data_IF_985870697729
#
_entry.id   IF_985870697729
#
_cell.length_a   1.000
_cell.length_b   1.000
_cell.length_c   1.000
_cell.angle_alpha   90.00
_cell.angle_beta   90.00
_cell.angle_gamma   90.00
#
_symmetry.space_group_name_H-M   'P 1'
#
loop_
_entity.id
_entity.type
_entity.pdbx_description
1 polymer ?
#
# COMPACT_ATOMS: atom_id res chain seq x y z
N UNK A 1 -6.58 32.34 0.31
CA UNK A 1 -6.45 30.79 -1.13
C UNK A 1 -5.37 29.64 -0.11
N UNK A 2 -5.64 28.99 0.07
CA UNK A 2 -4.77 27.95 0.82
C UNK A 2 -4.12 26.99 -0.19
N UNK A 3 -2.95 27.14 -0.08
CA UNK A 3 -2.25 26.39 -1.42
C UNK A 3 -2.53 25.08 -0.81
N UNK A 4 -3.07 23.92 -1.03
CA UNK A 4 -3.22 22.59 -0.85
C UNK A 4 -1.74 21.64 -0.86
N UNK A 5 -0.56 21.58 0.07
CA UNK A 5 0.09 21.06 0.20
C UNK A 5 -0.23 19.98 -0.39
N UNK A 6 0.43 19.18 -1.27
CA UNK A 6 0.25 17.41 -1.84
C UNK A 6 0.97 17.41 -0.55
N UNK A 7 0.59 16.24 -0.02
CA UNK A 7 1.11 15.57 1.39
C UNK A 7 2.51 14.58 0.75
N UNK A 8 3.49 14.88 1.47
CA UNK A 8 4.32 14.42 1.10
C UNK A 8 4.63 12.38 0.24
N UNK A 9 3.53 11.74 1.50
CA UNK A 9 3.09 10.57 0.75
C UNK A 9 2.29 10.26 -0.34
N UNK A 10 1.77 11.42 -0.51
CA UNK A 10 1.27 11.75 -2.25
C UNK A 10 2.31 11.73 -3.43
N UNK A 11 4.07 11.94 -3.21
CA UNK A 11 4.38 11.91 -4.13
C UNK A 11 5.57 11.30 -3.48
N UNK A 12 6.37 11.06 -2.89
CA UNK A 12 7.18 9.84 -2.47
C UNK A 12 6.53 8.34 -2.15
N UNK A 13 6.81 7.51 -2.76
CA UNK A 13 5.75 6.12 -2.47
C UNK A 13 6.82 4.74 -2.51
N UNK A 14 6.28 3.88 -1.84
CA UNK A 14 7.25 2.16 -1.53
C UNK A 14 6.91 1.86 -2.83
N UNK A 15 7.60 0.79 -3.45
CA UNK A 15 7.38 0.02 -3.86
C UNK A 15 6.13 -0.93 -3.80
N UNK A 16 5.88 -0.82 -2.15
CA UNK A 16 4.36 -1.65 -2.56
C UNK A 16 3.19 -1.06 -2.95
N UNK A 17 3.46 0.38 -2.90
CA UNK A 17 2.06 1.74 -3.22
C UNK A 17 2.03 1.79 -4.35
N UNK A 18 3.43 1.70 -5.15
CA UNK A 18 3.80 1.71 -6.58
C UNK A 18 2.97 0.34 -7.23
N UNK A 19 3.58 -0.63 -6.94
CA UNK A 19 3.22 -2.01 -7.59
C UNK A 19 1.59 -2.07 -7.36
N UNK A 20 0.89 -1.83 -6.45
CA UNK A 20 -0.63 -1.74 -5.90
C UNK A 20 -1.48 -0.79 -6.79
N UNK A 21 -0.99 0.25 -7.90
CA UNK A 21 -1.23 0.74 -9.01
C UNK A 21 -1.35 -0.10 -10.27
N UNK A 22 -0.30 -0.95 -10.01
CA UNK A 22 0.12 -1.89 -11.80
C UNK A 22 -0.55 -3.40 -11.21
N UNK A 23 -1.04 -3.47 -10.69
CA UNK A 23 -1.90 -4.74 -9.98
C UNK A 23 -1.13 -5.61 -9.60
N UNK A 24 0.34 -5.52 -9.13
CA UNK A 24 1.58 -6.52 -8.90
C UNK A 24 2.27 -6.30 -7.65
N UNK A 25 2.82 -7.36 -7.02
CA UNK A 25 3.33 -7.49 -5.50
C UNK A 25 4.85 -6.18 -5.24
N UNK A 26 4.75 -5.68 -4.67
CA UNK A 26 6.63 -5.40 -4.33
C UNK A 26 7.43 -5.64 -4.73
N UNK A 27 7.77 -7.29 -5.04
CA UNK A 27 8.75 -7.85 -5.22
C UNK A 27 8.81 -7.49 -6.80
N UNK A 28 7.87 -7.73 -7.66
CA UNK A 28 7.41 -7.78 -8.86
C UNK A 28 7.39 -6.33 -9.74
N UNK A 29 7.15 -5.65 -8.80
CA UNK A 29 7.43 -4.38 -9.43
C UNK A 29 8.64 -3.93 -9.15
N UNK A 30 9.10 -4.34 -8.40
CA UNK A 30 10.71 -4.00 -8.46
C UNK A 30 11.38 -4.52 -8.79
N UNK A 31 11.28 -6.00 -9.68
CA UNK A 31 12.03 -6.37 -10.69
C UNK A 31 11.50 -5.44 -12.17
N UNK A 32 10.37 -5.28 -12.12
CA UNK A 32 10.11 -4.14 -13.17
C UNK A 32 10.93 -2.79 -14.08
N UNK A 33 11.09 -2.74 -11.89
CA UNK A 33 12.07 -1.63 -12.57
C UNK A 33 13.48 -1.48 -12.35
N UNK A 34 14.08 -3.27 -12.69
CA UNK A 34 15.12 -3.77 -12.70
C UNK A 34 15.33 -3.88 -14.07
N UNK A 35 14.22 -4.70 -15.38
CA UNK A 35 13.97 -4.60 -16.49
C UNK A 35 13.92 -3.74 -17.17
N UNK A 36 13.77 -2.41 -16.32
CA UNK A 36 14.48 -0.98 -17.45
C UNK A 36 15.02 -0.49 -17.22
N UNK A 37 16.06 -0.86 -16.50
CA UNK A 37 16.97 -0.12 -16.50
C UNK A 37 17.21 0.80 -14.38
N UNK A 38 15.92 1.09 -13.78
CA UNK A 38 16.01 2.10 -12.81
C UNK A 38 16.46 1.67 -11.61
N UNK A 39 16.72 -0.06 -11.77
CA UNK A 39 17.18 -0.68 -10.28
C UNK A 39 18.86 -1.61 -10.75
N UNK A 40 19.54 -1.57 -10.49
CA UNK A 40 20.76 -2.39 -10.59
C UNK A 40 20.07 -4.13 -10.60
N UNK A 41 20.28 -5.05 -11.45
CA UNK A 41 20.04 -6.39 -11.39
C UNK A 41 20.40 -7.31 -9.54
N UNK A 42 21.60 -6.86 -9.48
CA UNK A 42 22.05 -7.05 -8.02
C UNK A 42 21.60 -7.25 -6.77
N UNK A 43 22.15 -5.68 -7.28
CA UNK A 43 21.46 -5.03 -5.55
C UNK A 43 20.19 -4.59 -5.30
N UNK A 44 19.73 -4.30 -6.50
CA UNK A 44 18.52 -3.24 -6.37
C UNK A 44 18.76 -2.07 -5.73
N UNK A 45 19.48 -1.61 -5.59
CA UNK A 45 19.52 0.34 -5.45
C UNK A 45 19.59 0.97 -6.90
N UNK A 46 19.25 2.36 -7.03
CA UNK A 46 18.58 2.83 -7.97
C UNK A 46 19.61 2.82 -8.63
N UNK A 47 19.60 3.04 -10.06
CA UNK A 47 21.01 3.33 -10.98
C UNK A 47 20.91 4.43 -11.84
N UNK A 48 22.29 5.84 -12.05
CA UNK A 48 21.76 6.50 -12.59
C UNK A 48 20.59 7.25 -13.74
N UNK A 49 19.99 6.42 -14.17
CA UNK A 49 18.50 6.65 -14.58
C UNK A 49 17.78 6.96 -14.34
N UNK A 50 17.66 6.77 -12.72
CA UNK A 50 16.66 7.04 -11.80
C UNK A 50 16.38 7.68 -11.06
N UNK A 51 17.86 8.79 -11.38
CA UNK A 51 18.45 10.06 -10.93
C UNK A 51 16.70 10.65 -10.76
N UNK A 52 16.55 11.90 -9.95
CA UNK A 52 15.19 12.51 -9.80
C UNK A 52 14.19 11.80 -9.32
N UNK A 53 14.26 10.59 -9.41
CA UNK A 53 13.21 9.73 -9.36
C UNK A 53 13.05 8.83 -8.00
N UNK A 54 13.86 8.99 -7.36
CA UNK A 54 14.02 8.28 -5.57
C UNK A 54 14.26 9.34 -4.92
N UNK A 55 14.28 9.15 -3.43
CA UNK A 55 14.67 9.64 -2.37
C UNK A 55 15.13 8.57 -1.32
N UNK A 56 16.53 8.20 -0.70
CA UNK A 56 16.91 7.95 0.07
C UNK A 56 16.79 8.71 1.27
N UNK A 57 15.89 7.18 2.28
CA UNK A 57 15.76 8.15 3.53
C UNK A 57 16.84 7.35 4.71
N UNK A 58 17.41 7.95 5.35
CA UNK A 58 17.97 7.08 6.66
C UNK A 58 17.41 7.55 7.97
N UNK A 59 16.73 6.64 8.84
CA UNK A 59 16.28 6.98 9.65
C UNK A 59 17.54 7.24 10.79
N UNK A 60 17.28 7.98 12.08
CA UNK A 60 17.85 8.05 13.03
C UNK A 60 18.48 6.73 13.90
N UNK A 61 17.13 5.91 13.69
CA UNK A 61 17.56 4.75 14.02
C UNK A 61 16.60 3.44 12.91
N UNK A 62 17.24 2.81 12.42
CA UNK A 62 16.33 1.63 11.38
C UNK A 62 17.53 1.58 10.32
N UNK A 63 17.30 0.71 9.10
CA UNK A 63 18.01 0.85 8.01
C UNK A 63 17.55 1.45 6.96
N UNK A 64 18.65 2.24 6.08
CA UNK A 64 17.95 2.76 5.17
C UNK A 64 16.61 2.55 3.78
N UNK A 65 16.21 3.19 3.43
CA UNK A 65 15.35 2.45 2.57
C UNK A 65 14.64 3.88 1.60
N UNK A 66 14.55 3.41 0.34
CA UNK A 66 14.01 4.61 -0.86
C UNK A 66 12.33 4.53 -0.77
N UNK A 67 12.51 5.75 -1.45
CA UNK A 67 10.81 5.80 -1.55
C UNK A 67 11.78 6.69 -3.20
N UNK A 68 10.50 6.25 -3.38
CA UNK A 68 9.63 6.70 -5.45
C UNK A 68 9.23 7.68 -5.46
N UNK A 69 9.57 8.76 -6.87
CA UNK A 69 8.79 9.83 -7.14
C UNK A 69 7.80 9.25 -8.31
N UNK A 70 6.44 8.82 -7.48
CA UNK A 70 5.19 8.60 -8.23
C UNK A 70 4.96 9.08 -9.81
N UNK A 71 5.10 10.17 -9.70
CA UNK A 71 4.81 11.20 -11.16
C UNK A 71 6.12 10.59 -12.02
N UNK A 72 6.86 10.66 -11.58
CA UNK A 72 8.60 10.17 -11.97
C UNK A 72 8.44 8.74 -13.00
N UNK A 73 8.41 8.12 -12.10
CA UNK A 73 8.23 6.26 -12.13
C UNK A 73 7.10 6.31 -12.86
N UNK A 74 5.99 6.42 -12.94
CA UNK A 74 4.77 6.23 -13.49
C UNK A 74 4.72 6.54 -15.34
N UNK A 75 5.12 8.17 -15.07
CA UNK A 75 5.52 9.25 -16.66
C UNK A 75 6.63 8.31 -17.38
N UNK A 76 7.87 7.26 -16.54
CA UNK A 76 8.74 7.19 -17.22
C UNK A 76 8.16 5.49 -17.76
N UNK A 77 7.64 4.37 -17.08
CA UNK A 77 6.93 4.28 -17.46
C UNK A 77 6.22 3.48 -18.12
N UNK A 78 5.00 4.57 -18.67
CA UNK A 78 3.97 5.18 -19.86
C UNK A 78 4.50 5.08 -20.88
N UNK A 79 6.57 6.00 -20.64
CA UNK A 79 6.92 6.34 -21.95
C UNK A 79 7.55 4.91 -22.46
N UNK A 80 7.55 3.93 -21.72
CA UNK A 80 7.72 2.26 -22.26
C UNK A 80 6.94 1.34 -22.61
N UNK A 81 5.66 2.51 -22.42
CA UNK A 81 4.38 1.46 -22.46
C UNK A 81 3.52 0.76 -22.04
N UNK A 82 4.19 0.83 -20.55
CA UNK A 82 3.30 0.44 -19.45
C UNK A 82 2.70 1.21 -18.38
N UNK A 83 1.32 0.55 -18.36
CA UNK A 83 0.21 1.60 -17.84
C UNK A 83 -0.44 0.82 -16.38
N UNK A 84 -0.33 2.43 -15.60
CA UNK A 84 -1.20 1.40 -14.57
C UNK A 84 -2.68 0.92 -14.86
N UNK A 85 -3.27 -0.09 -13.79
CA UNK A 85 -3.86 -0.75 -13.96
C UNK A 85 -5.28 -0.30 -13.52
N UNK A 86 -4.88 0.13 -12.14
CA UNK A 86 -5.98 0.72 -11.61
C UNK A 86 -5.52 2.47 -11.35
N UNK A 87 -6.45 3.59 -10.74
CA UNK A 87 -6.79 4.60 -10.39
C UNK A 87 -6.34 4.73 -8.77
N UNK A 88 -4.77 5.64 -8.97
CA UNK A 88 -4.28 5.77 -7.98
C UNK A 88 -5.50 5.84 -6.59
N UNK A 89 -6.64 6.66 -6.60
CA UNK A 89 -7.47 6.59 -5.65
C UNK A 89 -7.75 4.95 -5.08
N UNK A 90 -7.73 3.88 -6.43
CA UNK A 90 -8.44 2.89 -5.91
C UNK A 90 -6.63 2.09 -5.24
N UNK A 91 -6.00 2.25 -5.62
CA UNK A 91 -4.72 1.37 -5.23
C UNK A 91 -4.50 2.21 -3.75
N UNK A 92 -4.82 3.34 -3.10
CA UNK A 92 -4.72 3.77 -2.18
C UNK A 92 -5.58 2.99 -1.00
N UNK A 93 -7.32 3.00 -1.66
CA UNK A 93 -8.44 2.01 -0.94
C UNK A 93 -7.73 0.63 -0.96
N UNK A 94 -7.41 0.39 -1.60
CA UNK A 94 -6.72 -1.12 -2.05
C UNK A 94 -5.95 -1.81 -0.45
N UNK A 95 -4.81 -0.47 -0.42
CA UNK A 95 -3.84 -0.53 0.73
C UNK A 95 -3.95 -0.46 2.05
N UNK A 96 -5.09 0.25 1.73
CA UNK A 96 -5.97 1.15 3.39
C UNK A 96 -6.73 -0.02 3.59
N UNK A 97 -7.56 -0.79 2.57
CA UNK A 97 -8.02 -2.32 3.17
C UNK A 97 -7.49 -3.53 3.71
N UNK A 98 -6.36 -3.48 2.91
CA UNK A 98 -5.31 -4.37 3.23
C UNK A 98 -4.92 -4.49 4.68
N UNK A 99 -4.93 -3.11 5.17
CA UNK A 99 -4.24 -2.72 6.96
C UNK A 99 -5.06 -2.76 7.58
N UNK A 100 -6.55 -2.61 7.15
CA UNK A 100 -7.71 -2.81 7.70
C UNK A 100 -8.09 -4.70 8.28
N UNK A 101 -7.52 -5.34 7.35
CA UNK A 101 -7.90 -6.70 7.39
C UNK A 101 -6.87 -7.18 8.30
N UNK A 102 -5.63 -6.50 8.94
CA UNK A 102 -4.44 -7.22 9.31
C UNK A 102 -4.84 -6.48 10.92
N UNK A 103 -5.40 -5.44 11.02
CA UNK A 103 -5.90 -4.78 12.13
C UNK A 103 -6.96 -5.45 12.84
N UNK A 104 -8.27 -6.30 11.95
CA UNK A 104 -9.07 -6.89 12.21
C UNK A 104 -8.68 -8.25 12.60
N UNK A 105 -7.77 -9.20 12.14
CA UNK A 105 -7.43 -10.34 12.45
C UNK A 105 -6.54 -10.36 13.84
N UNK A 106 -5.90 -9.27 14.44
CA UNK A 106 -5.26 -9.03 15.49
C UNK A 106 -6.52 -8.25 16.35
N UNK A 107 -7.37 -7.59 16.22
CA UNK A 107 -8.69 -7.69 17.03
C UNK A 107 -9.59 -8.98 17.34
N UNK A 108 -9.22 -9.34 16.55
CA UNK A 108 -10.21 -11.16 16.40
C UNK A 108 -9.31 -11.49 17.70
N UNK A 109 -8.35 -11.68 17.47
CA UNK A 109 -7.17 -12.51 18.25
C UNK A 109 -7.26 -12.17 19.43
N UNK A 110 -7.33 -10.94 19.91
CA UNK A 110 -7.71 -10.49 20.65
C UNK A 110 -8.58 -10.85 21.68
N UNK A 111 -9.88 -10.61 20.82
CA UNK A 111 -11.28 -10.88 21.32
C UNK A 111 -10.92 -12.77 21.89
N UNK A 112 -10.74 -13.70 21.23
CA UNK A 112 -10.57 -14.80 21.18
C UNK A 112 -9.69 -15.30 22.90
N UNK A 113 -8.99 -13.91 22.98
CA UNK A 113 -8.39 -14.31 24.31
C UNK A 113 -8.54 -13.41 25.21
N UNK A 114 -10.32 -12.67 25.36
CA UNK A 114 -10.94 -12.57 26.07
C UNK A 114 -10.66 -10.98 26.44
N UNK A 115 -9.65 -10.12 25.58
CA UNK A 115 -9.45 -9.22 26.21
C UNK A 115 -10.72 -8.10 25.31
N UNK A 116 -10.92 -7.03 26.32
CA UNK A 116 -11.70 -5.79 25.78
C UNK A 116 -11.28 -4.77 24.59
N UNK A 117 -10.04 -5.03 24.91
CA UNK A 117 -9.30 -4.15 23.43
C UNK A 117 -9.77 -4.55 22.16
N UNK A 118 -10.20 -6.11 21.91
CA UNK A 118 -10.33 -6.59 20.63
C UNK A 118 -11.35 -5.57 19.95
N UNK A 119 -12.83 -5.73 21.12
CA UNK A 119 -14.03 -5.40 20.94
C UNK A 119 -13.76 -3.75 20.23
N UNK A 120 -13.03 -2.96 21.59
CA UNK A 120 -12.95 -1.54 20.84
C UNK A 120 -11.83 -1.31 19.52
N UNK A 121 -11.00 -2.24 19.18
CA UNK A 121 -10.71 -1.45 18.40
C UNK A 121 -11.69 -2.45 16.89
N UNK A 122 -12.11 -3.38 17.07
CA UNK A 122 -13.29 -3.64 15.96
C UNK A 122 -14.55 -2.53 15.97
N UNK A 123 -14.81 -1.64 16.89
CA UNK A 123 -15.43 -0.71 17.03
C UNK A 123 -15.21 0.41 15.72
N UNK A 124 -14.15 0.79 16.38
CA UNK A 124 -13.44 1.90 15.79
C UNK A 124 -13.28 1.69 14.53
N UNK A 125 -12.75 0.62 13.51
CA UNK A 125 -12.52 -0.18 12.40
C UNK A 125 -13.69 0.09 12.09
N UNK A 126 -14.82 -0.12 11.98
CA UNK A 126 -16.51 -0.11 11.72
C UNK A 126 -16.60 0.81 10.72
N UNK A 127 -16.39 1.97 10.83
CA UNK A 127 -16.88 3.69 10.12
C UNK A 127 -15.50 3.53 8.79
N UNK A 128 -14.24 2.75 9.40
CA UNK A 128 -13.38 2.83 7.84
C UNK A 128 -13.75 1.64 7.12
N UNK A 129 -14.08 0.40 7.86
CA UNK A 129 -14.91 -0.06 6.77
C UNK A 129 -15.46 -0.05 5.66
N UNK A 130 -16.85 0.64 6.41
CA UNK A 130 -17.87 1.40 5.95
C UNK A 130 -17.56 2.12 4.33
N UNK A 131 -16.62 3.48 5.07
CA UNK A 131 -16.22 4.34 4.20
C UNK A 131 -15.09 3.21 2.66
N UNK A 132 -14.29 2.21 3.25
CA UNK A 132 -13.33 1.45 2.07
C UNK A 132 -14.36 0.81 1.16
N UNK A 133 -15.74 0.30 1.90
CA UNK A 133 -16.87 -0.76 1.40
C UNK A 133 -16.17 -2.27 1.71
N UNK A 134 -17.06 -2.90 2.40
CA UNK A 134 -17.09 -4.10 2.88
C UNK A 134 -16.65 -4.99 1.85
N UNK A 135 -16.94 -4.88 0.67
CA UNK A 135 -16.56 -5.97 -0.36
C UNK A 135 -15.19 -6.05 -0.45
N UNK A 136 -14.84 -4.93 -0.86
CA UNK A 136 -12.96 -4.67 -0.72
C UNK A 136 -12.60 -5.20 0.36
N UNK A 137 -13.01 -4.88 1.80
CA UNK A 137 -12.60 -5.26 2.99
C UNK A 137 -12.30 -6.98 2.91
N UNK A 138 -13.25 -7.37 3.09
CA UNK A 138 -13.94 -8.70 2.20
C UNK A 138 -12.63 -9.46 1.39
N UNK A 139 -12.42 -9.40 0.42
CA UNK A 139 -11.71 -9.09 -0.58
C UNK A 139 -9.97 -9.49 0.30
N UNK A 140 -9.77 -8.37 0.90
CA UNK A 140 -8.71 -7.99 1.35
C UNK A 140 -7.63 -9.19 2.40
N UNK A 141 -9.34 -9.30 3.66
CA UNK A 141 -9.07 -10.55 4.38
C UNK A 141 -9.03 -11.98 3.74
N UNK A 142 -9.58 -12.31 2.78
CA UNK A 142 -9.30 -13.61 2.33
C UNK A 142 -7.68 -13.30 1.34
N UNK A 143 -7.39 -12.13 0.81
CA UNK A 143 -5.85 -12.68 0.05
C UNK A 143 -4.83 -12.12 1.31
N UNK A 144 -5.17 -12.41 2.67
CA UNK A 144 -3.99 -12.26 3.45
C UNK A 144 -4.24 -13.31 4.32
N UNK A 145 -4.89 -14.41 3.94
CA UNK A 145 -5.02 -16.05 4.45
C UNK A 145 -6.23 -15.99 5.32
N UNK A 146 -7.09 -15.47 5.35
CA UNK A 146 -8.28 -15.68 6.36
C UNK A 146 -9.55 -16.35 5.54
N UNK A 147 -9.49 -17.37 6.72
CA UNK A 147 -10.51 -18.26 5.98
C UNK A 147 -12.05 -18.63 6.73
N UNK A 148 -11.86 -17.38 7.51
CA UNK A 148 -13.55 -16.85 8.51
C UNK A 148 -14.62 -17.27 7.36
N UNK A 149 -16.27 -16.72 7.70
CA UNK A 149 -16.83 -16.27 6.90
C UNK A 149 -16.90 -14.79 6.31
N UNK A 150 -17.60 -14.36 5.40
CA UNK A 150 -17.20 -12.69 5.13
C UNK A 150 -17.80 -11.85 6.37
N UNK A 151 -17.07 -10.75 6.89
CA UNK A 151 -17.51 -10.11 8.10
C UNK A 151 -18.88 -8.94 7.05
N UNK A 152 -19.36 -9.41 7.99
CA UNK A 152 -21.14 -8.38 8.04
C UNK A 152 -20.52 -7.08 9.40
N UNK A 153 -21.10 -6.29 8.99
CA UNK A 153 -21.38 -4.50 9.84
C UNK A 153 -22.59 -4.81 10.03
N UNK A 154 -23.16 -4.65 11.36
CA UNK A 154 -24.46 -4.71 11.51
C UNK A 154 -24.99 -2.99 11.29
N UNK A 155 -26.04 -3.07 10.29
CA UNK A 155 -26.84 -1.88 9.78
C UNK A 155 -27.19 -1.30 11.25
N UNK A 156 -26.68 -0.31 12.06
CA UNK A 156 -26.80 0.79 12.72
C UNK A 156 -26.75 2.35 11.77
#
# INVERSE_FOLDING_TARGET
>A
MGKNKKSFRSQWQTLTELGTQYGISARKFGSLLKEHGLREQSSGIPTPLAEGMYQEITPKNGKPYILWGRTQVIDYLKSKGINPIVSNKEAIKDTEARKLARNYLEAQKLGEEGSKLGYLMFQEMSGEIRKIGLERFNKALKAIGYKGEEVTLDEE
#
